data_IF_820025443218
#
_entry.id   IF_820025443218
#
_cell.length_a   1.000
_cell.length_b   1.000
_cell.length_c   1.000
_cell.angle_alpha   90.00
_cell.angle_beta   90.00
_cell.angle_gamma   90.00
#
_symmetry.space_group_name_H-M   'P 1'
#
loop_
_entity.id
_entity.type
_entity.pdbx_description
1 polymer ?
#
# COMPACT_ATOMS: atom_id res chain seq x y z
N UNK A 1 24.39 -1.45 8.08
CA UNK A 1 24.31 -2.33 9.19
C UNK A 1 24.08 -0.94 10.13
N UNK A 2 22.60 -0.60 10.26
CA UNK A 2 22.17 0.42 10.90
C UNK A 2 22.31 0.26 12.57
N UNK A 3 23.63 0.93 13.38
CA UNK A 3 23.74 0.92 14.69
C UNK A 3 22.52 0.93 15.92
N UNK A 4 22.42 0.37 16.60
CA UNK A 4 21.58 0.81 17.88
C UNK A 4 21.76 1.72 18.58
N UNK A 5 20.56 2.68 18.46
CA UNK A 5 20.24 3.83 18.93
C UNK A 5 20.53 4.03 20.36
N UNK A 6 20.00 3.11 21.21
CA UNK A 6 19.84 2.99 22.55
C UNK A 6 20.54 3.60 23.74
N UNK A 7 20.14 4.34 24.25
CA UNK A 7 21.11 5.15 25.45
C UNK A 7 22.21 3.96 25.86
N UNK A 8 21.71 2.89 26.19
CA UNK A 8 22.14 1.72 26.93
C UNK A 8 23.67 1.38 26.24
N UNK A 9 23.48 0.67 24.84
CA UNK A 9 24.50 0.53 23.95
C UNK A 9 25.45 1.87 23.76
N UNK A 10 25.03 2.75 23.68
CA UNK A 10 26.28 4.22 23.67
C UNK A 10 26.74 4.32 24.79
N UNK A 11 25.95 4.15 25.91
CA UNK A 11 26.74 4.43 27.16
C UNK A 11 28.03 3.37 27.56
N UNK A 12 27.88 1.51 26.78
CA UNK A 12 28.69 0.78 27.32
C UNK A 12 29.64 1.08 26.15
N UNK A 13 29.48 1.34 25.03
CA UNK A 13 30.72 1.79 23.97
C UNK A 13 29.84 -0.08 23.13
N UNK A 14 29.13 0.05 23.29
CA UNK A 14 28.72 -1.52 22.50
C UNK A 14 27.96 -1.37 21.22
N UNK A 15 28.67 -1.63 20.05
CA UNK A 15 28.09 -1.56 18.79
C UNK A 15 26.84 -2.55 18.54
N UNK A 16 25.69 -2.38 19.19
CA UNK A 16 24.61 -3.31 19.40
C UNK A 16 24.07 -3.41 17.61
N UNK A 17 24.14 -4.62 17.32
CA UNK A 17 23.73 -4.73 15.76
C UNK A 17 21.88 -4.79 15.94
N UNK A 18 21.61 -4.47 14.98
CA UNK A 18 19.68 -4.45 14.79
C UNK A 18 19.53 -5.34 14.07
N UNK A 19 18.62 -6.25 14.38
CA UNK A 19 17.99 -7.09 13.40
C UNK A 19 16.65 -7.11 13.17
N UNK A 20 16.04 -7.28 12.12
CA UNK A 20 15.12 -6.74 11.87
C UNK A 20 13.92 -8.12 12.39
N UNK A 21 12.94 -7.49 12.97
CA UNK A 21 11.98 -8.80 14.19
C UNK A 21 10.18 -8.46 13.56
N UNK A 22 9.99 -9.72 13.14
CA UNK A 22 8.89 -9.46 12.16
C UNK A 22 7.48 -9.55 13.42
N UNK A 23 8.00 -10.43 14.26
CA UNK A 23 7.42 -10.74 15.28
C UNK A 23 7.15 -9.07 16.04
N UNK A 24 7.87 -8.15 15.92
CA UNK A 24 7.55 -6.93 16.81
C UNK A 24 7.13 -5.66 15.91
N UNK A 25 6.61 -6.03 14.57
CA UNK A 25 6.42 -5.18 13.63
C UNK A 25 4.98 -5.69 13.44
N UNK A 26 4.21 -4.13 13.39
CA UNK A 26 2.63 -4.21 12.92
C UNK A 26 2.49 -4.53 11.80
N UNK A 27 1.78 -5.21 10.77
CA UNK A 27 1.57 -5.75 9.74
C UNK A 27 -0.05 -5.84 9.89
N UNK A 28 -0.42 -4.95 8.55
CA UNK A 28 -2.38 -4.18 8.40
C UNK A 28 -2.16 -4.98 6.45
N UNK A 29 -3.34 -5.51 6.77
CA UNK A 29 -3.70 -6.15 5.10
C UNK A 29 -4.09 -5.15 4.46
N UNK A 30 -3.17 -5.48 3.35
CA UNK A 30 -3.53 -4.83 2.26
C UNK A 30 -3.67 -5.36 0.90
N UNK A 31 -4.41 -4.78 -0.39
CA UNK A 31 -5.37 -5.10 -1.32
C UNK A 31 -4.61 -4.41 -2.36
N UNK A 32 -4.35 -4.46 -3.25
CA UNK A 32 -4.59 -3.35 -4.66
C UNK A 32 -5.60 -3.88 -5.29
N UNK A 33 -6.65 -3.00 -5.83
CA UNK A 33 -8.07 -3.02 -6.80
C UNK A 33 -7.58 -2.31 -7.79
N UNK A 34 -7.52 -3.06 -9.55
CA UNK A 34 -8.07 -2.26 -10.70
C UNK A 34 -9.03 -2.53 -10.83
N UNK A 35 -9.74 -0.57 -10.91
CA UNK A 35 -11.10 -0.78 -11.59
C UNK A 35 -10.99 -0.70 -13.12
N UNK A 36 -12.12 -0.64 -13.88
CA UNK A 36 -12.36 0.24 -15.52
C UNK A 36 -13.79 0.97 -15.07
N UNK A 37 -13.58 1.62 -16.34
CA UNK A 37 -14.63 2.51 -16.60
C UNK A 37 -15.73 1.40 -17.18
N UNK A 38 -16.99 1.74 -16.81
CA UNK A 38 -18.06 1.44 -17.20
C UNK A 38 -18.40 1.55 -18.96
N UNK A 39 -18.29 0.25 -19.54
CA UNK A 39 -18.98 0.78 -21.39
C UNK A 39 -19.62 1.58 -21.42
N UNK A 40 -20.43 1.90 -21.31
CA UNK A 40 -21.41 3.00 -21.59
C UNK A 40 -21.18 4.10 -21.32
N UNK A 41 -19.93 5.03 -20.58
CA UNK A 41 -20.08 5.88 -20.02
C UNK A 41 -19.01 6.59 -21.16
N UNK A 42 -18.22 5.18 -21.70
CA UNK A 42 -17.14 5.53 -22.46
C UNK A 42 -17.66 6.18 -24.06
N UNK A 43 -17.09 7.33 -24.27
CA UNK A 43 -17.20 8.08 -25.44
C UNK A 43 -16.76 7.22 -26.56
N UNK A 44 -17.78 7.35 -27.88
CA UNK A 44 -17.68 6.09 -29.14
C UNK A 44 -15.62 6.68 -29.54
N UNK A 45 -15.27 6.06 -29.83
CA UNK A 45 -13.62 5.47 -30.07
C UNK A 45 -12.48 6.23 -29.15
N UNK A 46 -12.72 6.03 -28.14
CA UNK A 46 -12.37 5.92 -26.72
C UNK A 46 -12.15 4.42 -26.31
N UNK A 47 -10.32 3.95 -25.67
CA UNK A 47 -10.51 2.70 -24.63
C UNK A 47 -10.62 3.32 -23.47
N UNK A 48 -11.61 2.26 -22.63
CA UNK A 48 -11.41 2.14 -21.54
C UNK A 48 -10.63 2.61 -20.67
N UNK A 49 -10.61 2.95 -19.29
CA UNK A 49 -9.07 3.62 -18.84
C UNK A 49 -9.24 2.83 -17.24
N UNK A 50 -7.94 2.59 -17.20
CA UNK A 50 -8.00 1.84 -15.44
C UNK A 50 -7.57 2.99 -14.65
N UNK A 51 -8.15 2.63 -13.51
CA UNK A 51 -7.77 3.32 -11.89
C UNK A 51 -7.57 2.15 -11.11
N UNK A 52 -6.11 2.46 -10.57
CA UNK A 52 -5.68 1.52 -9.17
C UNK A 52 -6.28 2.23 -7.64
N UNK A 53 -6.82 1.50 -6.95
CA UNK A 53 -7.41 1.92 -5.68
C UNK A 53 -6.35 0.18 -4.59
N UNK A 54 -6.01 1.24 -3.70
CA UNK A 54 -5.51 0.73 -2.30
C UNK A 54 -6.26 0.72 -1.32
N UNK A 55 -7.06 -1.12 -0.79
CA UNK A 55 -7.88 -0.88 0.05
C UNK A 55 -6.34 -1.48 1.15
N UNK A 56 -6.82 -1.19 2.45
CA UNK A 56 -6.12 -1.42 3.74
C UNK A 56 -7.45 -1.41 4.96
N UNK A 57 -7.06 -2.64 6.00
CA UNK A 57 -7.57 -3.05 6.81
C UNK A 57 -8.71 -4.07 6.90
N UNK A 58 -9.92 -3.65 7.14
CA UNK A 58 -11.31 -3.90 7.28
C UNK A 58 -12.00 -4.00 5.58
N UNK A 59 -11.48 -3.39 4.87
CA UNK A 59 -12.21 -3.04 3.70
C UNK A 59 -10.97 -3.98 2.32
N UNK A 60 -10.38 -4.94 3.06
CA UNK A 60 -9.49 -5.84 1.96
C UNK A 60 -10.93 -7.07 1.91
N UNK A 61 -10.77 -7.50 0.74
CA UNK A 61 -11.61 -8.64 0.74
C UNK A 61 -12.91 -8.36 0.49
N UNK A 62 -13.69 -7.05 0.84
CA UNK A 62 -15.02 -6.90 0.23
C UNK A 62 -15.33 -6.84 -1.21
N UNK A 63 -14.41 -6.69 -2.31
CA UNK A 63 -14.56 -6.31 -3.90
C UNK A 63 -14.46 -7.68 -4.00
N UNK A 64 -15.00 -8.56 -5.26
CA UNK A 64 -14.60 -10.02 -6.12
C UNK A 64 -14.77 -9.18 -7.70
N UNK A 65 -13.66 -9.60 -8.54
CA UNK A 65 -13.42 -9.58 -9.74
C UNK A 65 -15.06 -9.49 -10.50
N UNK A 66 -15.20 -9.00 -11.35
CA UNK A 66 -16.41 -8.43 -12.09
C UNK A 66 -17.47 -7.97 -11.33
N UNK A 67 -17.30 -7.16 -10.28
CA UNK A 67 -17.97 -6.31 -9.33
C UNK A 67 -18.57 -4.86 -10.23
N UNK A 68 -19.61 -4.72 -9.84
CA UNK A 68 -20.13 -2.88 -10.36
C UNK A 68 -19.82 -2.56 -8.92
N UNK A 69 -18.72 -1.29 -8.88
CA UNK A 69 -18.70 -1.14 -7.28
C UNK A 69 -19.01 0.68 -7.23
N UNK A 70 -19.18 1.28 -6.31
CA UNK A 70 -18.84 2.62 -6.00
C UNK A 70 -17.64 2.73 -5.39
N UNK A 71 -16.41 3.25 -5.29
CA UNK A 71 -15.91 3.34 -4.65
C UNK A 71 -15.50 4.95 -4.11
N UNK A 72 -15.56 5.22 -2.70
CA UNK A 72 -14.80 6.66 -2.06
C UNK A 72 -13.38 6.35 -1.36
N UNK A 73 -12.70 7.54 -1.65
CA UNK A 73 -11.71 7.77 -1.30
C UNK A 73 -10.52 8.82 -1.36
N UNK A 74 -9.56 8.56 -0.79
CA UNK A 74 -8.51 10.02 -1.21
C UNK A 74 -7.62 9.81 -2.41
N UNK A 75 -7.42 10.37 -3.53
CA UNK A 75 -6.57 10.42 -4.18
C UNK A 75 -5.36 11.02 -3.88
N UNK A 76 -4.57 10.37 -4.10
CA UNK A 76 -3.05 10.44 -3.76
C UNK A 76 -1.70 10.27 -4.60
N UNK A 77 -1.24 11.23 -5.25
CA UNK A 77 -0.51 11.07 -6.59
C UNK A 77 0.71 9.76 -5.68
N UNK A 78 0.93 8.93 -6.35
CA UNK A 78 2.12 8.25 -5.33
C UNK A 78 3.84 8.39 -6.37
N UNK A 79 4.50 9.34 -5.48
CA UNK A 79 5.95 9.50 -5.74
C UNK A 79 6.76 8.43 -6.57
N UNK A 80 7.06 8.43 -8.26
CA UNK A 80 7.65 7.39 -8.17
C UNK A 80 9.14 7.45 -7.85
N UNK A 81 9.28 6.19 -7.17
CA UNK A 81 10.64 6.34 -6.85
C UNK A 81 11.21 4.98 -7.55
N UNK A 82 11.55 5.41 -8.68
CA UNK A 82 12.41 4.63 -9.22
C UNK A 82 13.62 4.53 -9.23
N UNK A 83 14.82 2.99 -8.95
CA UNK A 83 15.91 3.54 -8.84
C UNK A 83 16.59 3.09 -10.17
#
# INVERSE_FOLDING_TARGET
MTECPSLECKQNNSKGQLFLSTRASKFLPFQEIKIQEMADQVPVGHIPRMLTVHAHGTLTRQVNPGDVIDVAGIFLPTPYTGF
#
